data_IF_458355973870
#
_entry.id   IF_458355973870
#
_cell.length_a   1.000
_cell.length_b   1.000
_cell.length_c   1.000
_cell.angle_alpha   90.00
_cell.angle_beta   90.00
_cell.angle_gamma   90.00
#
_symmetry.space_group_name_H-M   'P 1'
#
loop_
_entity.id
_entity.type
_entity.pdbx_description
1 polymer ?
#
# COMPACT_ATOMS: atom_id res chain seq x y z
N UNK A 1 33.00 33.44 -10.14
CA UNK A 1 33.37 32.31 -9.32
C UNK A 1 31.87 32.53 -8.01
N UNK A 2 31.36 31.76 -7.98
CA UNK A 2 29.89 31.51 -7.23
C UNK A 2 30.81 30.68 -5.84
N UNK A 3 30.52 31.33 -4.93
CA UNK A 3 30.71 30.81 -3.77
C UNK A 3 29.65 30.19 -3.42
N UNK A 4 29.30 28.53 -3.41
CA UNK A 4 28.19 27.82 -2.63
C UNK A 4 28.97 28.15 -1.42
N UNK A 5 27.75 28.05 -0.58
CA UNK A 5 27.88 28.57 1.45
C UNK A 5 27.61 27.19 1.20
N UNK A 6 28.32 26.05 1.44
CA UNK A 6 27.24 25.34 3.07
C UNK A 6 27.69 25.90 4.05
N UNK A 7 26.38 25.27 4.46
CA UNK A 7 26.26 26.42 6.13
C UNK A 7 26.57 25.24 7.13
N UNK A 8 28.21 25.28 7.12
CA UNK A 8 29.10 24.36 7.92
C UNK A 8 28.60 25.07 9.37
N UNK A 9 28.60 26.06 9.89
CA UNK A 9 28.55 26.94 11.10
C UNK A 9 27.15 26.31 11.94
N UNK A 10 26.80 25.48 11.88
CA UNK A 10 25.50 25.13 12.66
C UNK A 10 25.43 25.25 13.89
N UNK A 11 25.92 25.98 15.41
CA UNK A 11 26.07 25.55 16.56
C UNK A 11 24.41 25.14 17.05
N UNK A 12 23.26 24.28 16.62
CA UNK A 12 22.39 23.70 17.12
C UNK A 12 22.93 22.12 17.70
N UNK A 13 22.42 22.02 18.69
CA UNK A 13 22.96 20.18 18.97
C UNK A 13 22.19 19.40 17.76
N UNK A 14 23.24 18.43 17.33
CA UNK A 14 22.93 17.54 16.58
C UNK A 14 21.54 16.80 17.14
N UNK A 15 20.43 16.50 16.04
CA UNK A 15 19.11 16.01 16.78
C UNK A 15 19.20 14.72 17.14
N UNK A 16 20.30 13.95 16.55
CA UNK A 16 20.71 12.55 16.47
C UNK A 16 21.19 11.77 18.15
N UNK A 17 20.44 10.92 18.06
CA UNK A 17 20.61 10.67 19.33
C UNK A 17 21.66 9.40 19.64
N UNK A 18 22.53 9.54 20.46
CA UNK A 18 23.80 8.99 20.79
C UNK A 18 23.48 6.85 20.10
N UNK A 19 24.34 7.30 19.43
CA UNK A 19 24.63 5.46 18.59
C UNK A 19 23.68 5.47 16.86
N UNK A 20 22.92 6.47 17.20
CA UNK A 20 22.43 6.87 15.76
C UNK A 20 22.86 6.82 14.82
N UNK A 21 22.73 5.92 13.50
CA UNK A 21 23.91 5.58 12.79
C UNK A 21 23.34 5.88 11.24
N UNK A 22 23.98 6.19 9.86
CA UNK A 22 23.38 6.99 9.14
C UNK A 22 22.54 5.79 8.35
N UNK A 23 21.20 6.03 7.85
CA UNK A 23 20.73 5.28 7.20
C UNK A 23 20.40 5.47 5.67
N UNK A 24 21.11 5.17 5.02
CA UNK A 24 21.01 5.56 3.84
C UNK A 24 20.24 4.93 2.70
N UNK A 25 19.66 5.40 1.67
CA UNK A 25 18.78 5.66 0.99
C UNK A 25 19.21 3.55 -0.02
N UNK A 26 18.35 2.43 -0.44
CA UNK A 26 18.42 1.34 -0.74
C UNK A 26 18.73 2.26 -2.09
N UNK A 27 19.96 0.94 -3.18
CA UNK A 27 19.68 1.45 -4.51
C UNK A 27 18.36 1.37 -5.06
N UNK A 28 18.40 2.00 -6.28
CA UNK A 28 17.06 2.05 -6.94
C UNK A 28 17.54 1.52 -8.02
N UNK A 29 16.76 0.15 -8.85
CA UNK A 29 16.72 -0.63 -10.26
C UNK A 29 15.90 0.67 -11.12
N UNK A 30 15.23 1.15 -10.16
CA UNK A 30 14.39 2.55 -11.41
C UNK A 30 13.43 3.17 -10.61
N UNK A 31 12.82 3.80 -11.34
CA UNK A 31 11.02 4.62 -11.11
C UNK A 31 10.37 3.84 -10.94
N UNK A 32 9.47 3.27 -9.69
CA UNK A 32 8.20 2.59 -9.66
C UNK A 32 7.17 3.39 -10.17
N UNK A 33 6.76 3.75 -11.57
CA UNK A 33 5.66 4.28 -11.59
C UNK A 33 4.26 3.82 -11.23
N UNK A 34 3.43 2.72 -10.77
CA UNK A 34 2.44 2.10 -10.40
C UNK A 34 2.58 0.71 -9.99
N UNK A 35 1.92 0.45 -9.22
CA UNK A 35 1.52 -0.44 -8.72
C UNK A 35 0.22 -1.04 -8.45
N UNK A 36 0.21 -2.22 -9.14
CA UNK A 36 -1.61 -2.83 -9.41
C UNK A 36 -1.49 -3.98 -8.22
N UNK A 37 -2.35 -4.23 -7.63
CA UNK A 37 -2.84 -5.64 -6.54
C UNK A 37 -4.47 -5.96 -6.79
N UNK A 38 -4.29 -7.04 -7.76
CA UNK A 38 -5.30 -7.54 -8.01
C UNK A 38 -5.27 -8.99 -7.05
N UNK A 39 -5.97 -9.02 -5.68
CA UNK A 39 -6.49 -9.37 -4.70
C UNK A 39 -7.85 -10.35 -4.40
N UNK A 40 -7.76 -11.98 -3.88
CA UNK A 40 -8.87 -12.81 -3.72
C UNK A 40 -7.97 -13.16 -2.18
N UNK A 41 -9.34 -12.22 -1.39
CA UNK A 41 -9.48 -13.04 0.02
C UNK A 41 -10.39 -14.09 0.61
N UNK A 42 -9.46 -15.13 1.64
CA UNK A 42 -10.18 -16.27 2.07
C UNK A 42 -10.41 -15.77 3.41
N UNK A 43 -11.51 -14.81 3.83
CA UNK A 43 -11.77 -14.43 5.12
C UNK A 43 -11.56 -15.83 6.24
N UNK A 44 -12.33 -16.86 5.97
CA UNK A 44 -12.48 -17.89 7.19
C UNK A 44 -10.83 -18.62 7.32
N UNK A 45 -10.46 -18.68 6.35
CA UNK A 45 -9.14 -19.23 6.28
C UNK A 45 -7.94 -18.49 6.59
N UNK A 46 -8.03 -17.05 6.78
CA UNK A 46 -6.87 -16.06 7.09
C UNK A 46 -6.14 -15.97 5.84
N UNK A 47 -6.56 -16.33 4.87
CA UNK A 47 -5.35 -16.31 3.74
C UNK A 47 -5.46 -15.48 2.58
N UNK A 48 -5.07 -14.78 1.75
CA UNK A 48 -5.34 -14.54 -0.08
C UNK A 48 -4.12 -15.25 -0.57
N UNK A 49 -4.47 -14.46 -1.98
CA UNK A 49 -3.68 -14.71 -2.99
C UNK A 49 -4.24 -14.09 -4.07
N UNK A 50 -3.15 -13.78 -4.78
CA UNK A 50 -3.16 -12.62 -6.01
C UNK A 50 -2.12 -12.41 -6.76
N UNK A 51 -2.09 -10.84 -7.67
CA UNK A 51 -1.16 -10.64 -8.63
C UNK A 51 -0.40 -9.09 -8.20
N UNK A 52 0.46 -9.07 -7.69
CA UNK A 52 1.16 -7.74 -7.73
C UNK A 52 1.97 -7.89 -9.08
N UNK A 53 1.87 -6.20 -9.56
CA UNK A 53 2.30 -5.42 -10.57
C UNK A 53 2.42 -4.12 -10.72
N UNK A 54 3.93 -4.45 -10.73
CA UNK A 54 4.76 -3.91 -11.02
C UNK A 54 4.86 -2.31 -12.21
N UNK A 55 4.97 -1.53 -12.81
CA UNK A 55 5.27 -0.20 -13.58
C UNK A 55 6.93 -0.14 -13.27
N UNK A 56 7.68 -0.31 -13.97
CA UNK A 56 8.98 0.22 -13.29
C UNK A 56 9.98 0.83 -14.66
N UNK A 57 10.76 1.96 -14.84
CA UNK A 57 11.28 2.81 -15.66
C UNK A 57 13.11 2.12 -14.71
N UNK A 58 13.50 1.41 -15.72
CA UNK A 58 14.96 1.54 -15.37
C UNK A 58 15.86 2.36 -15.79
N UNK A 59 16.71 2.74 -14.04
CA UNK A 59 17.58 4.03 -14.27
C UNK A 59 18.98 3.90 -14.79
N UNK A 60 19.15 2.47 -15.61
CA UNK A 60 20.07 2.13 -17.08
C UNK A 60 19.67 1.05 -17.52
N UNK A 61 20.17 1.12 -18.65
CA UNK A 61 20.33 -0.40 -19.46
C UNK A 61 20.93 -1.62 -18.84
N UNK A 62 20.93 -2.70 -19.43
CA UNK A 62 22.01 -4.17 -18.73
C UNK A 62 21.75 -4.20 -17.18
N UNK A 63 20.76 -3.88 -16.24
CA UNK A 63 20.28 -4.77 -15.33
C UNK A 63 19.49 -5.83 -15.50
N UNK A 64 20.22 -6.68 -15.21
CA UNK A 64 20.24 -8.08 -15.07
C UNK A 64 19.03 -8.98 -14.02
N UNK A 65 19.40 -7.83 -12.60
CA UNK A 65 18.35 -8.51 -11.43
C UNK A 65 17.88 -7.95 -10.76
N UNK A 66 16.46 -7.72 -10.56
CA UNK A 66 15.79 -7.06 -9.64
C UNK A 66 16.54 -7.44 -8.16
N UNK A 67 15.85 -7.05 -7.32
CA UNK A 67 15.75 -7.47 -5.41
C UNK A 67 14.33 -6.99 -5.27
N UNK A 68 13.28 -7.23 -4.62
CA UNK A 68 12.37 -7.01 -3.95
C UNK A 68 12.01 -7.56 -2.72
N UNK A 69 11.52 -6.81 -1.68
CA UNK A 69 11.42 -7.11 -0.45
C UNK A 69 9.96 -7.71 -0.54
N UNK A 70 10.15 -9.10 0.05
CA UNK A 70 8.53 -9.89 0.25
C UNK A 70 8.93 -10.98 1.07
N UNK A 71 8.54 -10.54 2.68
CA UNK A 71 8.65 -11.56 3.49
C UNK A 71 7.48 -12.22 3.85
N UNK A 72 7.84 -13.68 4.43
CA UNK A 72 6.30 -14.85 4.68
C UNK A 72 5.59 -14.87 3.45
N UNK A 73 6.24 -14.31 2.44
CA UNK A 73 5.01 -14.75 1.42
C UNK A 73 5.39 -16.31 0.51
N UNK A 74 4.24 -16.41 -0.46
CA UNK A 74 4.36 -17.88 -1.01
C UNK A 74 4.53 -17.22 -2.43
N UNK A 75 5.91 -17.17 -2.97
CA UNK A 75 5.91 -16.35 -4.46
C UNK A 75 5.66 -18.27 -5.72
N UNK A 76 5.13 -17.73 -6.16
CA UNK A 76 3.85 -18.71 -7.26
C UNK A 76 4.84 -18.94 -8.93
N UNK A 77 4.85 -17.15 -9.18
CA UNK A 77 5.47 -16.97 -10.17
C UNK A 77 5.68 -15.51 -10.58
N UNK A 78 6.95 -15.49 -11.34
CA UNK A 78 7.14 -13.65 -11.69
C UNK A 78 7.22 -14.01 -13.49
N UNK A 79 6.76 -12.73 -13.80
CA UNK A 79 6.91 -11.86 -15.37
C UNK A 79 7.35 -10.99 -15.50
N UNK A 80 8.07 -10.86 -16.37
CA UNK A 80 8.33 -9.53 -17.27
C UNK A 80 7.80 -9.51 -18.22
N UNK A 81 6.86 -8.32 -18.59
CA UNK A 81 6.31 -7.87 -19.75
C UNK A 81 5.21 -9.82 -20.26
N UNK A 82 4.86 -10.16 -19.30
CA UNK A 82 3.91 -11.31 -19.68
C UNK A 82 5.24 -12.72 -19.88
N UNK A 83 6.51 -12.28 -20.04
CA UNK A 83 7.25 -13.85 -20.12
C UNK A 83 7.85 -14.51 -19.05
N UNK A 84 7.59 -15.21 -18.24
CA UNK A 84 8.21 -15.66 -17.31
C UNK A 84 9.69 -15.87 -16.95
N UNK A 85 10.11 -15.69 -16.02
CA UNK A 85 11.62 -15.00 -15.22
C UNK A 85 11.89 -16.03 -14.57
N UNK A 86 12.47 -16.50 -14.05
CA UNK A 86 13.53 -17.30 -13.06
C UNK A 86 13.87 -16.00 -11.75
N UNK A 87 13.46 -17.22 -10.04
CA UNK A 87 13.99 -15.95 -9.30
C UNK A 87 14.32 -16.96 -8.53
N UNK A 88 14.92 -16.56 -7.54
CA UNK A 88 15.85 -17.10 -6.35
C UNK A 88 14.91 -16.04 -5.26
N UNK A 89 14.15 -17.18 -4.13
CA UNK A 89 13.43 -16.23 -2.88
C UNK A 89 13.78 -16.94 -1.70
N UNK A 90 14.22 -16.03 -0.76
CA UNK A 90 14.43 -16.85 0.76
C UNK A 90 13.66 -16.62 2.21
N UNK A 91 12.09 -15.82 1.88
CA UNK A 91 11.52 -15.87 2.65
C UNK A 91 11.33 -14.50 2.95
N UNK A 92 12.50 -13.95 2.36
CA UNK A 92 12.41 -12.04 2.79
C UNK A 92 12.44 -10.82 1.39
N UNK A 93 13.26 -11.67 0.61
CA UNK A 93 14.02 -10.78 -0.69
C UNK A 93 13.49 -11.77 -1.85
N UNK A 94 13.09 -11.55 -2.78
CA UNK A 94 12.54 -12.39 -4.16
C UNK A 94 13.92 -11.32 -5.06
N UNK A 95 14.50 -12.23 -5.25
CA UNK A 95 15.45 -12.24 -6.39
C UNK A 95 15.05 -12.40 -7.83
N UNK A 96 15.03 -11.62 -8.82
CA UNK A 96 14.59 -11.62 -10.12
C UNK A 96 15.94 -11.57 -10.89
N UNK A 97 15.62 -12.71 -12.25
CA UNK A 97 16.81 -12.69 -12.76
C UNK A 97 16.04 -12.50 -13.61
N UNK A 98 16.49 -11.45 -14.99
CA UNK A 98 16.11 -10.69 -15.83
C UNK A 98 16.83 -10.88 -17.30
N UNK A 99 15.75 -11.65 -18.11
CA UNK A 99 15.64 -12.33 -19.65
C UNK A 99 14.71 -11.57 -20.34
N UNK A 100 14.98 -10.17 -21.67
CA UNK A 100 16.08 -9.88 -21.51
C UNK A 100 16.43 -8.97 -19.96
N UNK A 101 17.84 -8.46 -20.48
CA UNK A 101 18.07 -7.22 -19.17
C UNK A 101 17.44 -5.90 -19.77
N UNK A 102 17.37 -5.09 -18.90
CA UNK A 102 16.98 -3.81 -19.16
C UNK A 102 17.18 -3.26 -20.30
N UNK A 103 16.20 -2.07 -20.50
CA UNK A 103 17.06 -0.93 -21.64
C UNK A 103 16.39 0.09 -21.26
N UNK A 104 17.74 1.49 -21.21
CA UNK A 104 17.06 2.67 -20.76
C UNK A 104 15.61 3.67 -21.68
N UNK A 105 14.48 3.89 -21.19
CA UNK A 105 13.25 4.07 -21.51
C UNK A 105 12.68 3.09 -21.91
N UNK A 106 12.38 2.16 -22.00
CA UNK A 106 11.52 0.96 -22.07
C UNK A 106 11.37 0.45 -20.71
N UNK A 107 9.85 0.87 -20.09
CA UNK A 107 8.97 0.38 -19.03
C UNK A 107 9.57 -1.10 -19.19
N UNK A 108 9.38 -1.98 -17.61
CA UNK A 108 9.20 -3.15 -18.19
C UNK A 108 7.78 -3.21 -16.88
N UNK A 109 7.09 -3.92 -16.96
CA UNK A 109 6.23 -5.19 -16.14
C UNK A 109 6.07 -5.31 -15.45
N UNK A 110 6.47 -5.81 -14.25
CA UNK A 110 6.75 -7.09 -13.73
C UNK A 110 5.70 -7.65 -12.67
N UNK A 111 4.95 -8.95 -12.61
CA UNK A 111 3.99 -8.91 -12.43
C UNK A 111 4.61 -10.35 -11.73
N UNK A 112 4.10 -10.31 -10.73
CA UNK A 112 4.43 -11.26 -9.30
C UNK A 112 2.91 -12.40 -8.75
N UNK A 113 2.56 -13.11 -9.34
CA UNK A 113 1.66 -14.27 -8.65
C UNK A 113 2.20 -14.40 -7.14
N UNK A 114 1.34 -14.87 -6.16
CA UNK A 114 1.62 -14.32 -4.78
C UNK A 114 0.43 -14.82 -3.98
N UNK A 115 0.63 -15.51 -2.89
CA UNK A 115 -0.48 -16.04 -1.83
C UNK A 115 0.49 -15.25 -0.13
N UNK A 116 -0.50 -15.58 0.84
CA UNK A 116 0.31 -15.45 1.84
C UNK A 116 -1.04 -16.51 2.93
N UNK A 117 -0.43 -17.47 3.91
CA UNK A 117 -1.39 -18.21 4.60
C UNK A 117 -1.32 -17.62 5.94
N UNK A 118 -2.52 -17.19 6.65
CA UNK A 118 -2.12 -16.51 7.89
C UNK A 118 -1.03 -15.66 8.56
N UNK A 119 -1.01 -14.41 7.77
CA UNK A 119 0.00 -13.56 8.17
C UNK A 119 0.29 -13.05 9.50
N UNK A 120 1.05 -12.56 9.78
CA UNK A 120 0.98 -12.41 11.44
C UNK A 120 1.36 -10.56 11.15
N UNK A 121 1.70 -9.50 9.88
CA UNK A 121 2.26 -8.43 9.62
C UNK A 121 1.40 -8.23 8.57
N UNK A 122 1.68 -6.65 8.39
CA UNK A 122 1.72 -6.11 6.85
C UNK A 122 -0.24 -6.24 6.76
N UNK A 123 -0.70 -7.19 6.87
CA UNK A 123 -2.09 -8.16 6.70
C UNK A 123 -3.36 -8.35 7.79
N UNK A 124 -3.97 -8.08 8.72
CA UNK A 124 -4.16 -8.77 9.61
C UNK A 124 -5.73 -9.14 9.55
N UNK A 125 -5.99 -10.47 10.03
CA UNK A 125 -7.14 -10.64 9.69
C UNK A 125 -8.15 -11.30 11.30
N UNK A 126 -9.11 -10.43 11.10
CA UNK A 126 -9.43 -10.73 12.40
C UNK A 126 -10.91 -10.98 12.65
N UNK A 127 -11.17 -12.47 13.45
CA UNK A 127 -12.16 -12.68 13.64
C UNK A 127 -12.83 -12.73 14.99
N UNK A 128 -14.13 -13.39 15.80
CA UNK A 128 -14.30 -13.90 16.81
C UNK A 128 -13.55 -14.92 17.33
N UNK A 129 -13.00 -14.53 18.63
CA UNK A 129 -12.31 -16.50 19.30
C UNK A 129 -13.02 -16.33 20.82
N UNK A 130 -12.50 -17.46 21.27
CA UNK A 130 -13.42 -17.86 22.51
C UNK A 130 -12.87 -16.78 23.86
N UNK A 131 -12.39 -15.99 23.63
CA UNK A 131 -11.99 -15.03 24.51
C UNK A 131 -13.04 -13.88 24.40
N UNK A 132 -12.82 -13.22 23.26
CA UNK A 132 -13.27 -12.51 22.29
C UNK A 132 -14.24 -12.67 21.04
N UNK A 133 -15.69 -13.21 21.95
CA UNK A 133 -16.58 -13.59 20.47
C UNK A 133 -17.58 -12.97 20.07
N UNK A 134 -16.94 -11.06 20.53
CA UNK A 134 -18.23 -9.86 19.86
C UNK A 134 -17.04 -9.29 19.14
N UNK A 135 -16.25 -10.23 18.96
CA UNK A 135 -15.03 -8.81 17.73
C UNK A 135 -15.77 -9.15 16.46
N UNK A 136 -15.60 -8.03 15.72
CA UNK A 136 -16.59 -7.88 14.17
C UNK A 136 -15.22 -9.05 13.71
N UNK A 137 -15.71 -9.40 12.39
CA UNK A 137 -15.01 -9.72 11.52
C UNK A 137 -14.39 -9.06 10.46
N UNK A 138 -13.13 -8.21 10.47
CA UNK A 138 -12.76 -7.40 9.69
C UNK A 138 -11.29 -8.24 9.04
N UNK A 139 -10.72 -7.42 7.64
CA UNK A 139 -9.06 -7.46 7.41
C UNK A 139 -9.06 -5.96 7.58
N UNK A 140 -7.19 -6.00 7.98
CA UNK A 140 -7.24 -4.65 7.68
C UNK A 140 -5.43 -4.58 7.51
N UNK A 141 -4.78 -3.46 7.14
CA UNK A 141 -3.65 -3.54 6.98
C UNK A 141 -2.88 -2.37 7.72
N UNK A 142 -1.35 -3.09 8.07
CA UNK A 142 -0.71 -1.45 8.49
C UNK A 142 0.39 -1.87 7.69
N UNK A 143 0.90 -0.56 7.12
CA UNK A 143 2.32 -0.49 6.17
C UNK A 143 3.47 0.22 6.63
N UNK A 144 3.06 1.34 7.09
CA UNK A 144 4.29 1.90 8.58
C UNK A 144 4.84 1.24 9.38
N UNK A 145 6.32 1.41 9.30
CA UNK A 145 6.77 2.14 8.26
C UNK A 145 7.56 1.51 6.68
N UNK A 146 7.57 -0.11 7.17
CA UNK A 146 8.42 -1.16 6.05
C UNK A 146 7.60 -2.20 6.45
N UNK A 147 6.20 -2.07 6.71
CA UNK A 147 5.26 -3.36 6.55
C UNK A 147 4.86 -3.93 5.32
N UNK A 148 4.53 -3.50 4.52
CA UNK A 148 4.12 -3.55 3.15
C UNK A 148 4.78 -5.09 2.90
N UNK A 149 5.75 -4.94 2.84
CA UNK A 149 6.80 -6.24 2.50
C UNK A 149 6.03 -7.65 2.98
N UNK A 150 5.50 -7.54 4.12
CA UNK A 150 4.83 -8.33 4.64
C UNK A 150 3.26 -8.87 4.34
N UNK A 151 2.90 -8.25 3.43
CA UNK A 151 1.37 -8.70 2.25
C UNK A 151 2.06 -8.31 0.93
N UNK A 152 2.51 -7.46 0.50
CA UNK A 152 2.80 -7.43 -1.13
C UNK A 152 4.27 -7.22 -1.89
N UNK A 153 4.92 -8.25 -2.62
CA UNK A 153 6.07 -7.41 -2.70
C UNK A 153 6.16 -6.58 -3.63
N UNK A 154 7.36 -5.69 -2.63
CA UNK A 154 7.60 -4.19 -3.62
C UNK A 154 9.19 -4.07 -3.10
N UNK A 155 9.30 -2.59 -3.74
CA UNK A 155 10.73 -1.69 -2.93
C UNK A 155 10.00 -0.77 -1.83
N UNK A 156 10.35 -1.72 -0.85
CA UNK A 156 9.37 -1.13 0.61
C UNK A 156 10.09 -0.05 0.92
N UNK A 157 10.03 0.90 1.22
CA UNK A 157 10.93 2.05 1.23
C UNK A 157 10.93 3.56 0.94
N UNK A 158 10.55 4.50 2.02
CA UNK A 158 9.35 5.52 2.12
C UNK A 158 9.52 6.60 0.79
N UNK A 159 10.50 6.41 0.57
CA UNK A 159 11.50 7.89 -0.58
C UNK A 159 11.10 7.11 -1.85
N UNK A 160 10.64 5.82 -2.14
CA UNK A 160 9.86 5.62 -3.22
C UNK A 160 8.70 5.72 -3.76
N UNK A 161 8.17 6.63 -4.38
CA UNK A 161 6.73 7.42 -4.54
C UNK A 161 6.20 6.30 -6.14
N UNK A 162 4.91 6.20 -5.96
CA UNK A 162 4.24 5.67 -7.00
C UNK A 162 2.41 6.05 -6.61
N UNK A 163 1.79 5.90 -8.07
CA UNK A 163 0.61 5.35 -8.04
C UNK A 163 -0.05 3.79 -7.69
N UNK A 164 -1.19 4.01 -7.40
CA UNK A 164 -1.17 2.68 -7.04
C UNK A 164 -3.07 2.23 -7.30
N UNK A 165 -3.14 0.98 -7.58
CA UNK A 165 -4.35 0.49 -7.08
C UNK A 165 -4.37 -0.66 -6.55
N UNK A 166 -5.94 -0.63 -6.10
CA UNK A 166 -6.25 -2.30 -5.13
C UNK A 166 -7.83 -2.45 -6.09
N UNK A 167 -7.41 -3.89 -6.82
CA UNK A 167 -8.65 -4.99 -7.14
C UNK A 167 -8.59 -5.63 -6.22
N UNK A 168 -10.02 -6.02 -4.99
CA UNK A 168 -10.28 -6.60 -4.27
C UNK A 168 -11.39 -7.26 -4.22
N UNK A 169 -11.60 -8.97 -4.31
CA UNK A 169 -12.80 -9.86 -4.12
C UNK A 169 -12.85 -10.13 -2.90
N UNK A 170 -13.93 -9.94 -2.40
CA UNK A 170 -14.55 -10.15 -0.74
C UNK A 170 -15.79 -10.94 -0.86
N UNK A 171 -15.80 -11.35 0.25
CA UNK A 171 -17.79 -12.00 0.17
C UNK A 171 -18.63 -10.94 0.10
N UNK A 172 -19.68 -11.11 -0.34
CA UNK A 172 -20.76 -10.04 -0.70
C UNK A 172 -21.18 -9.10 0.66
N UNK A 173 -21.25 -9.82 2.16
CA UNK A 173 -21.22 -9.17 2.88
C UNK A 173 -20.79 -7.97 3.41
N UNK A 174 -19.09 -8.01 2.93
CA UNK A 174 -18.19 -6.85 3.29
C UNK A 174 -18.01 -5.79 2.25
N UNK A 175 -17.54 -5.04 2.71
CA UNK A 175 -17.23 -4.03 2.39
C UNK A 175 -15.57 -3.34 2.45
N UNK A 176 -15.12 -3.27 1.18
CA UNK A 176 -13.92 -3.04 1.09
C UNK A 176 -13.29 -1.73 0.59
N UNK A 177 -12.54 -1.06 1.38
CA UNK A 177 -11.98 0.24 1.22
C UNK A 177 -10.56 0.33 1.29
N UNK A 178 -10.02 1.31 0.33
CA UNK A 178 -8.43 1.61 -0.16
C UNK A 178 -8.54 3.08 -0.29
N UNK A 179 -6.98 3.41 -0.83
CA UNK A 179 -6.90 4.38 -1.51
C UNK A 179 -7.33 5.13 -2.53
N UNK A 180 -7.63 6.72 -2.27
CA UNK A 180 -8.33 7.20 -3.74
C UNK A 180 -9.32 6.76 -3.61
N UNK A 181 -9.74 7.03 -5.36
CA UNK A 181 -10.91 6.73 -5.71
C UNK A 181 -11.55 5.29 -5.65
N UNK A 182 -13.21 5.35 -5.56
CA UNK A 182 -13.60 3.85 -6.02
C UNK A 182 -13.88 3.69 -7.56
N UNK A 183 -13.61 3.61 -8.09
CA UNK A 183 -13.51 3.54 -9.87
C UNK A 183 -14.48 2.37 -10.37
N UNK A 184 -14.65 1.29 -9.55
CA UNK A 184 -15.19 0.61 -10.53
C UNK A 184 -15.65 -0.77 -9.22
N UNK A 185 -17.54 -1.16 -9.29
CA UNK A 185 -17.94 -2.05 -8.37
C UNK A 185 -18.59 -3.10 -9.06
N UNK A 186 -18.05 -4.48 -8.80
CA UNK A 186 -18.71 -5.85 -9.99
C UNK A 186 -19.28 -6.44 -8.46
N UNK A 187 -20.26 -6.91 -8.62
CA UNK A 187 -21.19 -8.08 -7.26
C UNK A 187 -21.93 -8.86 -8.36
N UNK A 188 -21.85 -10.13 -7.71
CA UNK A 188 -22.40 -11.60 -8.02
C UNK A 188 -22.79 -11.63 -6.66
N UNK A 189 -23.57 -12.71 -6.78
CA UNK A 189 -24.39 -13.58 -5.36
C UNK A 189 -23.42 -13.41 -4.31
N UNK A 190 -22.55 -14.43 -4.29
CA UNK A 190 -21.61 -14.41 -3.43
C UNK A 190 -20.72 -13.95 -3.18
N UNK A 191 -20.35 -12.96 -3.87
CA UNK A 191 -18.57 -11.87 -3.92
C UNK A 191 -18.88 -10.58 -4.44
N UNK A 192 -18.35 -9.50 -4.07
CA UNK A 192 -18.18 -8.14 -4.56
C UNK A 192 -16.51 -7.86 -4.98
N UNK A 193 -16.48 -7.19 -6.03
CA UNK A 193 -15.08 -7.01 -6.41
C UNK A 193 -15.01 -5.46 -6.20
N UNK A 194 -14.52 -4.45 -5.76
CA UNK A 194 -14.20 -3.61 -5.36
C UNK A 194 -13.11 -2.80 -6.30
N UNK A 195 -12.75 -1.88 -7.17
CA UNK A 195 -11.78 -1.42 -7.85
C UNK A 195 -11.31 -0.36 -6.95
N UNK A 196 -9.90 0.26 -6.32
CA UNK A 196 -9.46 1.70 -5.90
C UNK A 196 -9.03 1.89 -7.02
N UNK A 197 -8.50 3.26 -6.82
CA UNK A 197 -7.09 4.14 -7.85
C UNK A 197 -6.67 5.44 -7.40
N UNK A 198 -5.79 5.29 -6.75
CA UNK A 198 -5.06 6.01 -6.11
C UNK A 198 -4.14 6.78 -7.08
N UNK A 199 -4.49 8.19 -7.81
CA UNK A 199 -3.62 8.49 -8.58
C UNK A 199 -2.43 10.06 -8.32
N UNK A 200 -2.38 10.32 -7.29
CA UNK A 200 -1.61 11.20 -6.33
C UNK A 200 -0.12 10.13 -5.92
N UNK A 201 1.04 10.65 -6.33
CA UNK A 201 1.95 9.76 -5.78
C UNK A 201 2.08 9.59 -4.29
N UNK A 202 2.48 8.45 -3.82
CA UNK A 202 2.24 7.96 -2.23
C UNK A 202 3.79 6.65 -1.88
N UNK A 203 4.14 6.60 -1.10
CA UNK A 203 5.32 5.40 -0.74
C UNK A 203 3.91 4.02 -0.50
N UNK A 204 4.90 2.78 -0.64
CA UNK A 204 4.05 1.45 -0.23
C UNK A 204 3.32 1.94 1.08
N UNK A 205 3.83 2.04 2.00
CA UNK A 205 3.35 2.01 3.53
C UNK A 205 1.85 2.51 3.45
N UNK A 206 2.23 3.43 2.96
CA UNK A 206 -0.10 3.91 2.83
C UNK A 206 -0.70 3.40 1.97
N UNK A 207 -0.35 2.77 1.17
CA UNK A 207 -1.46 1.69 0.51
C UNK A 207 -1.91 0.69 1.44
N UNK A 208 -3.10 1.00 1.88
CA UNK A 208 -4.17 0.69 2.41
C UNK A 208 -5.63 -0.26 2.05
N UNK A 209 -5.67 -1.20 2.66
CA UNK A 209 -6.48 -2.40 2.40
C UNK A 209 -7.64 -2.50 3.86
N UNK A 210 -8.78 -2.34 3.98
CA UNK A 210 -9.28 -2.58 4.79
C UNK A 210 -10.98 -3.29 4.95
N UNK A 211 -11.46 -4.08 5.48
CA UNK A 211 -12.22 -4.32 4.88
C UNK A 211 -13.26 -5.19 5.83
N UNK A 212 -14.62 -4.78 5.97
CA UNK A 212 -15.68 -5.16 7.18
C UNK A 212 -16.91 -4.84 6.61
N UNK A 213 -17.59 -5.39 8.54
CA UNK A 213 -19.31 -4.51 7.75
C UNK A 213 -19.25 -3.50 8.46
N UNK A 214 -19.21 -2.59 7.50
CA UNK A 214 -19.34 -0.91 8.34
C UNK A 214 -20.43 -0.29 7.49
N UNK A 215 -20.82 0.68 8.43
CA UNK A 215 -21.91 2.01 8.24
C UNK A 215 -20.91 3.11 7.69
N UNK A 216 -21.28 3.65 6.41
CA UNK A 216 -21.11 4.71 5.99
C UNK A 216 -21.53 6.01 6.51
N UNK A 217 -20.81 6.72 6.85
CA UNK A 217 -21.01 8.30 6.99
C UNK A 217 -20.66 9.10 5.77
N UNK A 218 -21.31 9.79 5.37
CA UNK A 218 -21.27 11.03 4.40
C UNK A 218 -21.53 12.40 4.68
N UNK A 219 -20.14 12.96 4.74
CA UNK A 219 -20.11 14.31 4.68
C UNK A 219 -19.03 14.87 3.32
N UNK A 220 -18.89 16.29 3.67
CA UNK A 220 -18.30 16.92 2.49
C UNK A 220 -17.26 17.90 2.40
N UNK A 221 -16.44 18.75 1.76
CA UNK A 221 -15.94 20.07 2.24
C UNK A 221 -15.63 20.27 0.94
N UNK A 222 -16.28 21.39 0.74
CA UNK A 222 -16.15 22.07 -0.76
C UNK A 222 -16.35 21.17 -2.22
N UNK A 223 -17.35 20.39 -2.04
CA UNK A 223 -17.94 19.11 -2.84
C UNK A 223 -16.38 17.97 -3.18
N UNK A 224 -15.65 18.47 -2.34
CA UNK A 224 -14.37 16.65 -2.13
C UNK A 224 -15.05 16.11 -0.53
N UNK A 225 -15.66 14.73 -1.37
CA UNK A 225 -16.03 13.50 -0.66
C UNK A 225 -15.37 13.37 0.88
N UNK A 226 -15.64 13.54 2.30
CA UNK A 226 -15.26 13.12 3.65
C UNK A 226 -16.35 11.92 4.01
N UNK A 227 -15.66 10.75 3.35
CA UNK A 227 -16.21 9.57 3.85
C UNK A 227 -16.16 9.04 5.19
N UNK A 228 -16.45 8.80 6.24
CA UNK A 228 -16.23 7.55 7.40
C UNK A 228 -16.67 6.43 7.06
N UNK A 229 -16.01 5.48 7.52
CA UNK A 229 -16.44 3.88 7.74
C UNK A 229 -16.44 3.16 8.83
N UNK A 230 -17.10 2.71 9.65
CA UNK A 230 -17.57 2.70 10.98
C UNK A 230 -18.24 1.40 11.19
N UNK A 231 -18.09 0.67 12.52
CA UNK A 231 -18.85 -0.25 12.59
C UNK A 231 -20.38 0.12 12.77
N UNK A 232 -21.21 -0.49 12.68
CA UNK A 232 -23.04 -0.15 12.22
C UNK A 232 -23.25 0.05 13.77
N UNK A 233 -22.41 -0.58 14.97
CA UNK A 233 -23.21 -0.44 16.03
C UNK A 233 -22.82 1.42 17.08
N UNK A 234 -21.59 1.48 16.16
CA UNK A 234 -20.71 3.15 16.55
C UNK A 234 -21.16 4.19 15.91
N UNK A 235 -21.79 4.14 15.14
CA UNK A 235 -22.23 5.15 14.24
C UNK A 235 -22.60 7.00 15.09
N UNK A 236 -23.32 6.37 16.35
CA UNK A 236 -23.51 7.59 16.81
C UNK A 236 -22.38 8.21 17.90
N UNK A 237 -21.55 7.33 17.74
CA UNK A 237 -20.15 8.00 18.21
C UNK A 237 -19.07 8.50 17.52
N UNK A 238 -19.66 7.73 15.87
CA UNK A 238 -18.91 8.31 14.74
C UNK A 238 -19.15 10.11 14.38
N UNK A 239 -20.30 10.14 14.95
CA UNK A 239 -20.70 11.09 14.49
C UNK A 239 -20.49 12.37 15.62
N UNK A 240 -20.20 12.04 16.38
CA UNK A 240 -20.00 13.05 17.96
C UNK A 240 -18.70 12.82 17.93
N UNK A 241 -17.52 12.07 17.57
CA UNK A 241 -15.48 12.36 17.53
C UNK A 241 -15.18 12.40 16.31
N UNK A 242 -16.09 12.43 14.93
CA UNK A 242 -15.36 12.57 13.59
C UNK A 242 -16.12 13.82 12.63
N UNK A 243 -17.39 13.95 13.51
CA UNK A 243 -18.35 15.01 13.06
C UNK A 243 -17.84 16.46 12.04
N UNK A 244 -16.85 16.98 12.63
CA UNK A 244 -15.96 18.24 12.84
C UNK A 244 -15.29 18.32 11.63
N UNK A 245 -14.94 16.65 10.95
CA UNK A 245 -13.45 16.98 10.00
C UNK A 245 -13.57 17.77 9.11
N UNK A 246 -14.33 18.06 8.46
CA UNK A 246 -14.81 19.21 7.47
C UNK A 246 -14.18 20.35 7.84
N UNK A 247 -14.52 21.04 9.36
CA UNK A 247 -14.12 21.98 9.74
C UNK A 247 -12.64 22.45 9.56
N UNK A 248 -12.31 20.76 10.21
CA UNK A 248 -10.90 20.91 10.37
C UNK A 248 -9.72 21.13 8.92
N UNK A 249 -10.15 20.18 8.14
CA UNK A 249 -10.43 20.19 6.63
C UNK A 249 -10.06 21.83 6.41
N UNK A 250 -11.23 22.53 6.25
CA UNK A 250 -11.35 24.25 6.48
C UNK A 250 -10.47 25.13 7.02
N UNK A 251 -10.19 24.52 8.69
CA UNK A 251 -8.99 25.57 9.01
C UNK A 251 -7.92 25.29 8.98
N UNK A 252 -7.37 23.66 8.45
CA UNK A 252 -5.67 23.82 7.79
C UNK A 252 -5.77 23.87 6.42
N UNK A 253 -6.46 24.05 5.65
CA UNK A 253 -6.54 24.71 4.14
C UNK A 253 -6.40 26.16 4.30
N UNK A 254 -6.88 27.24 5.42
CA UNK A 254 -7.20 28.48 5.62
C UNK A 254 -5.60 28.44 5.66
N UNK A 255 -4.73 27.98 6.78
CA UNK A 255 -3.88 27.68 7.59
C UNK A 255 -2.39 27.49 7.01
N UNK A 256 -2.70 26.49 5.94
CA UNK A 256 -1.38 26.50 5.48
C UNK A 256 -1.82 27.25 3.88
N UNK A 257 -2.41 27.52 3.42
CA UNK A 257 -2.62 27.71 2.36
C UNK A 257 -3.40 27.40 1.09
N UNK A 258 -3.18 26.06 1.11
CA UNK A 258 -3.31 25.28 0.15
C UNK A 258 -4.75 24.39 0.66
N UNK A 259 -5.36 24.14 -0.75
CA UNK A 259 -6.90 23.19 -0.14
C UNK A 259 -6.35 22.08 -0.21
N UNK A 260 -6.93 20.97 0.86
CA UNK A 260 -7.07 19.84 0.60
C UNK A 260 -7.68 19.35 -0.68
N UNK A 261 -6.61 18.41 -1.38
CA UNK A 261 -6.83 17.96 -2.37
C UNK A 261 -8.00 16.81 -2.57
#
# INVERSE_FOLDING_TARGET
MSNIYFDSENNSKSFELPGARPHYNPDRPGQVEHIFLDLELDIPHKSFHGTCTISLNPVRSGIDQLTLDAVDLEINSVKINDIEQTFDYDGNELNIYLQPVTTTGEQIKVAIAYAANNPQRGIYFIAPDEHYPDKPTQVWTQGEDEDSRFWFPCFDYPGQLSTSEIRVKVPHKFIAISNGELIHTEESEKDKIYHWMQRQVHPTYLMTLAVGKFAEIKDEWNGIPVTYYVEKKRLDDARRTMGKTPQMIDFFSQEFGYKYP
#
